data_IF_419085024066
#
_entry.id   IF_419085024066
#
_cell.length_a   1.000
_cell.length_b   1.000
_cell.length_c   1.000
_cell.angle_alpha   90.00
_cell.angle_beta   90.00
_cell.angle_gamma   90.00
#
_symmetry.space_group_name_H-M   'P 1'
#
loop_
_entity.id
_entity.type
_entity.pdbx_description
1 polymer ?
#
# COMPACT_ATOMS: atom_id res chain seq x y z
N UNK A 1 19.54 -13.53 -3.38
CA UNK A 1 18.64 -13.93 -4.24
C UNK A 1 17.90 -15.23 -3.93
N UNK A 2 18.72 -16.49 -3.24
CA UNK A 2 17.66 -17.65 -3.25
C UNK A 2 17.73 -17.94 -1.57
N UNK A 3 17.60 -17.41 -0.84
CA UNK A 3 17.18 -17.44 0.04
C UNK A 3 16.01 -16.87 0.39
N UNK A 4 15.37 -15.45 -0.37
CA UNK A 4 14.73 -14.84 -1.09
C UNK A 4 13.24 -15.80 -1.68
N UNK A 5 14.04 -16.24 -2.70
CA UNK A 5 13.08 -17.11 -3.46
C UNK A 5 12.59 -18.22 -3.21
N UNK A 6 13.15 -18.89 -1.87
CA UNK A 6 12.94 -20.00 -1.00
C UNK A 6 11.66 -19.71 -0.29
N UNK A 7 11.77 -18.60 0.69
CA UNK A 7 10.91 -18.28 1.79
C UNK A 7 9.85 -17.80 1.03
N UNK A 8 9.89 -16.51 -0.55
CA UNK A 8 9.11 -16.96 -1.49
C UNK A 8 8.13 -17.84 -1.84
N UNK A 9 8.36 -18.83 -2.24
CA UNK A 9 7.77 -19.80 -2.69
C UNK A 9 7.16 -20.92 -1.08
N UNK A 10 8.09 -20.77 -0.17
CA UNK A 10 7.28 -20.93 0.99
C UNK A 10 5.65 -20.23 1.19
N UNK A 11 5.82 -19.13 1.12
CA UNK A 11 4.61 -17.81 1.01
C UNK A 11 3.56 -18.27 0.21
N UNK A 12 4.24 -18.81 -1.21
CA UNK A 12 3.25 -19.26 -1.86
C UNK A 12 2.08 -20.25 -2.05
N UNK A 13 2.66 -21.37 -1.70
CA UNK A 13 2.05 -22.47 -1.13
C UNK A 13 0.99 -22.44 -0.07
N UNK A 14 1.26 -21.69 1.04
CA UNK A 14 0.39 -21.44 1.72
C UNK A 14 -0.24 -20.27 1.37
N UNK A 15 -0.42 -19.46 0.64
CA UNK A 15 -1.66 -18.65 -0.04
C UNK A 15 -2.48 -19.28 -1.04
N UNK A 16 -1.88 -20.07 -1.62
CA UNK A 16 -2.40 -21.31 -3.22
C UNK A 16 -3.68 -21.55 -2.07
N UNK A 17 -4.17 -21.60 -1.41
CA UNK A 17 -5.52 -22.27 -0.73
C UNK A 17 -6.83 -21.55 -1.08
N UNK A 18 -6.86 -20.07 -1.43
CA UNK A 18 -7.44 -19.18 -2.33
C UNK A 18 -7.11 -19.06 -3.83
N UNK A 19 -8.40 -18.92 -3.96
CA UNK A 19 -8.24 -18.37 -6.02
C UNK A 19 -7.91 -16.68 -6.19
N UNK A 20 -8.43 -16.24 -5.03
CA UNK A 20 -8.00 -14.74 -5.14
C UNK A 20 -6.20 -14.62 -5.33
N UNK A 21 -6.21 -15.32 -3.98
CA UNK A 21 -4.27 -15.38 -4.34
C UNK A 21 -3.99 -15.92 -4.62
N UNK A 22 -4.18 -16.51 -5.51
CA UNK A 22 -3.89 -17.48 -6.77
C UNK A 22 -2.82 -16.51 -8.00
N UNK A 23 -4.16 -15.93 -8.15
CA UNK A 23 -4.10 -14.58 -9.38
C UNK A 23 -3.13 -13.68 -9.06
N UNK A 24 -2.90 -13.13 -7.31
CA UNK A 24 -1.91 -12.09 -7.09
C UNK A 24 -0.76 -12.92 -6.93
N UNK A 25 -0.54 -14.45 -6.97
CA UNK A 25 0.63 -14.31 -6.75
C UNK A 25 1.31 -14.73 -8.02
N UNK A 26 0.89 -14.93 -9.19
CA UNK A 26 0.76 -15.41 -10.78
C UNK A 26 1.31 -14.05 -11.27
N UNK A 27 0.30 -12.79 -11.11
CA UNK A 27 1.30 -11.39 -10.76
C UNK A 27 2.22 -11.51 -10.82
N UNK A 28 2.62 -11.11 -9.47
CA UNK A 28 3.88 -11.06 -8.42
C UNK A 28 4.92 -11.66 -8.85
N UNK A 29 4.83 -12.73 -9.74
CA UNK A 29 5.54 -13.73 -10.19
C UNK A 29 6.45 -13.26 -11.33
N UNK A 30 4.91 -13.05 -11.96
CA UNK A 30 5.38 -12.55 -13.60
C UNK A 30 6.22 -11.10 -13.78
N UNK A 31 6.15 -10.39 -12.46
CA UNK A 31 6.91 -9.08 -12.12
C UNK A 31 7.97 -9.55 -11.81
N UNK A 32 8.66 -10.68 -11.14
CA UNK A 32 9.88 -10.91 -11.04
C UNK A 32 10.39 -11.70 -11.75
N UNK A 33 9.79 -12.15 -12.48
CA UNK A 33 10.77 -13.09 -13.91
C UNK A 33 11.29 -12.14 -15.10
N UNK A 34 11.20 -10.58 -14.84
CA UNK A 34 11.87 -9.67 -15.75
C UNK A 34 12.44 -9.05 -15.06
N UNK A 35 13.91 -9.08 -16.13
CA UNK A 35 14.92 -8.12 -15.16
C UNK A 35 14.55 -6.19 -15.09
N UNK A 36 13.86 -6.02 -16.18
CA UNK A 36 12.69 -4.61 -16.04
C UNK A 36 11.04 -4.99 -15.87
N UNK A 37 11.06 -4.68 -14.74
CA UNK A 37 9.53 -5.29 -14.71
C UNK A 37 8.71 -4.76 -15.10
N UNK A 38 8.79 -2.93 -16.10
CA UNK A 38 7.70 -2.89 -17.08
C UNK A 38 7.36 -3.56 -18.34
N UNK A 39 8.63 -4.46 -18.67
CA UNK A 39 8.84 -5.53 -19.56
C UNK A 39 7.20 -6.75 -19.48
N UNK A 40 7.32 -6.64 -17.94
CA UNK A 40 6.48 -7.70 -17.50
C UNK A 40 4.88 -7.13 -18.13
N UNK A 41 4.26 -8.34 -18.71
CA UNK A 41 2.36 -8.67 -19.05
C UNK A 41 1.90 -7.97 -18.12
N UNK A 42 1.94 -7.80 -16.80
CA UNK A 42 1.63 -6.88 -15.81
C UNK A 42 1.86 -5.76 -15.35
N UNK A 43 2.98 -5.12 -16.54
CA UNK A 43 3.75 -3.61 -16.11
C UNK A 43 2.96 -2.67 -15.68
N UNK A 44 1.72 -3.16 -16.31
CA UNK A 44 0.71 -2.17 -16.13
C UNK A 44 0.25 -1.74 -14.23
N UNK A 45 0.84 -2.52 -13.34
CA UNK A 45 0.40 -2.56 -11.76
C UNK A 45 1.40 -1.26 -11.69
N UNK A 46 2.91 -1.29 -12.21
CA UNK A 46 3.63 0.00 -11.88
C UNK A 46 3.34 0.76 -12.23
N UNK A 47 1.96 1.31 -12.93
CA UNK A 47 1.64 2.62 -13.22
C UNK A 47 1.22 3.42 -11.80
N UNK A 48 1.64 4.96 -11.94
CA UNK A 48 1.45 5.55 -10.59
C UNK A 48 -0.37 5.52 -9.97
N UNK A 49 -0.98 5.42 -11.30
CA UNK A 49 -2.74 5.70 -11.24
C UNK A 49 -3.21 4.26 -9.84
N UNK A 50 -2.45 2.94 -10.22
CA UNK A 50 -2.96 1.41 -9.73
C UNK A 50 -1.71 1.85 -8.45
N UNK A 51 -0.55 2.23 -8.47
CA UNK A 51 0.25 1.71 -7.20
C UNK A 51 -0.52 2.96 -5.73
N UNK A 52 -1.04 4.35 -6.33
CA UNK A 52 -2.19 5.38 -5.38
C UNK A 52 -3.06 4.88 -4.76
N UNK A 53 -3.51 3.79 -5.11
CA UNK A 53 -4.98 2.97 -4.61
C UNK A 53 -4.18 1.65 -3.76
N UNK A 54 -3.69 1.37 -4.09
CA UNK A 54 -2.56 0.20 -3.03
C UNK A 54 -1.92 0.88 -1.49
N UNK A 55 -1.11 1.79 -2.50
CA UNK A 55 -0.58 2.56 -0.72
C UNK A 55 -1.46 3.04 -0.27
N UNK A 56 -2.56 3.67 -0.44
CA UNK A 56 -3.85 4.46 0.19
C UNK A 56 -4.31 2.94 1.42
N UNK A 57 -4.75 2.30 0.45
CA UNK A 57 -4.95 0.74 1.47
C UNK A 57 -3.77 0.03 2.14
N UNK A 58 -2.80 0.11 2.22
CA UNK A 58 -1.84 -0.44 2.75
C UNK A 58 -1.42 0.65 3.98
N UNK A 59 -1.25 1.64 4.00
CA UNK A 59 -1.09 3.14 4.64
C UNK A 59 -2.56 3.05 5.63
N UNK A 60 -3.93 3.11 5.12
CA UNK A 60 -4.95 2.92 6.12
C UNK A 60 -4.99 0.99 7.46
N UNK A 61 -4.16 0.65 6.58
CA UNK A 61 -4.09 -0.75 7.45
C UNK A 61 -2.94 -0.83 8.30
N UNK A 62 -1.84 -0.10 8.29
CA UNK A 62 -1.02 0.23 9.41
C UNK A 62 -1.59 1.15 10.41
N UNK A 63 -2.47 2.28 9.74
CA UNK A 63 -3.06 3.41 11.24
C UNK A 63 -3.88 2.27 11.47
N UNK A 64 -4.64 1.43 11.56
CA UNK A 64 -5.50 0.76 11.79
C UNK A 64 -5.24 -0.13 12.87
N UNK A 65 -3.90 -0.55 12.35
CA UNK A 65 -2.46 -1.80 13.33
C UNK A 65 -2.40 -0.91 14.12
N UNK A 66 -1.82 0.58 14.14
CA UNK A 66 -1.20 1.08 14.99
C UNK A 66 -2.35 1.68 15.75
N UNK A 67 -3.87 1.69 15.76
CA UNK A 67 -4.91 2.27 17.05
C UNK A 67 -5.15 3.62 16.47
N UNK A 68 -4.16 4.03 14.84
CA UNK A 68 -4.43 5.27 14.80
C UNK A 68 -5.77 5.56 13.52
N UNK A 69 -6.21 6.78 13.80
CA UNK A 69 -7.00 6.87 12.62
C UNK A 69 -6.64 7.79 11.47
N UNK A 70 -7.00 6.99 10.50
CA UNK A 70 -6.76 7.66 8.81
C UNK A 70 -7.49 9.26 8.75
N UNK A 71 -6.77 10.16 8.39
CA UNK A 71 -7.00 11.52 8.62
C UNK A 71 -6.82 12.32 6.87
N UNK A 72 -7.84 12.51 6.01
CA UNK A 72 -7.59 12.95 4.89
C UNK A 72 -6.90 14.25 4.92
N UNK A 73 -5.72 14.78 4.11
CA UNK A 73 -4.85 15.54 3.87
C UNK A 73 -5.42 17.06 4.23
N UNK A 74 -6.74 17.16 3.61
CA UNK A 74 -7.91 18.57 3.62
C UNK A 74 -8.19 18.41 4.87
N UNK A 75 -9.00 17.28 5.70
CA UNK A 75 -9.34 17.38 7.03
C UNK A 75 -8.48 17.89 8.20
N UNK A 76 -7.10 17.15 7.90
CA UNK A 76 -6.02 17.78 8.96
C UNK A 76 -5.68 19.37 8.75
N UNK A 77 -5.69 19.64 7.29
CA UNK A 77 -5.22 20.86 7.25
C UNK A 77 -6.56 21.91 7.86
N UNK A 78 -7.72 21.38 7.57
CA UNK A 78 -9.30 22.17 8.68
C UNK A 78 -8.78 21.83 9.40
N UNK A 79 -8.58 21.07 10.51
CA UNK A 79 -8.35 20.88 12.25
C UNK A 79 -7.14 21.61 12.52
N UNK A 80 -6.00 21.69 12.03
CA UNK A 80 -5.05 22.68 12.15
C UNK A 80 -5.32 24.03 11.99
N UNK A 81 -5.92 24.76 10.92
CA UNK A 81 -6.62 25.48 10.53
C UNK A 81 -7.78 26.22 11.84
N UNK A 82 -8.63 25.44 12.10
CA UNK A 82 -9.61 25.75 13.39
C UNK A 82 -8.84 25.84 14.90
N UNK A 83 -7.79 25.03 15.14
CA UNK A 83 -7.27 24.86 16.32
C UNK A 83 -5.81 26.51 15.80
N UNK A 84 -5.30 26.34 14.89
CA UNK A 84 -5.08 28.10 14.94
C UNK A 84 -5.89 29.26 15.06
N UNK A 85 -6.68 28.97 14.65
CA UNK A 85 -8.22 30.59 14.69
C UNK A 85 -8.10 30.30 16.86
N UNK A 86 -8.67 29.49 17.15
CA UNK A 86 -8.95 29.25 18.43
C UNK A 86 -7.25 29.75 19.51
N UNK A 87 -5.67 29.45 18.94
CA UNK A 87 -4.95 30.10 19.63
C UNK A 87 -4.68 31.47 19.59
N UNK A 88 -5.05 31.53 18.61
CA UNK A 88 -4.49 33.36 18.13
C UNK A 88 -6.00 34.15 18.46
N UNK A 89 -7.37 33.54 18.68
CA UNK A 89 -8.52 33.94 20.01
C UNK A 89 -8.21 34.32 21.04
N UNK A 90 -7.38 33.53 21.60
CA UNK A 90 -6.91 33.60 23.16
C UNK A 90 -5.98 33.90 23.68
N UNK A 91 -4.97 34.38 22.63
CA UNK A 91 -3.93 35.24 22.78
C UNK A 91 -4.28 36.73 22.52
N UNK A 92 -5.31 36.94 22.21
CA UNK A 92 -6.00 38.08 21.94
C UNK A 92 -6.33 38.84 23.04
#
# INVERSE_FOLDING_TARGET
>A
MLAFGRELYAMSQKLRQDHYHKSMLEDAFSLLAYSNPWDSPVGWQLEPVRREAVCEALNSAILEWQDMQWVSPVEACVSHSRELLRRMARAS
#
